data_IF_358599270956
#
_entry.id   IF_358599270956
#
_cell.length_a   1.000
_cell.length_b   1.000
_cell.length_c   1.000
_cell.angle_alpha   90.00
_cell.angle_beta   90.00
_cell.angle_gamma   90.00
#
_symmetry.space_group_name_H-M   'P 1'
#
loop_
_entity.id
_entity.type
_entity.pdbx_description
1 polymer ?
#
# COMPACT_ATOMS: atom_id res chain seq x y z
N UNK A 1 7.23 22.80 -13.17
CA UNK A 1 7.76 21.80 -12.34
C UNK A 1 8.54 20.87 -13.48
N UNK A 2 9.47 20.50 -13.29
CA UNK A 2 10.21 19.48 -13.84
C UNK A 2 9.61 18.21 -13.54
N UNK A 3 8.86 17.43 -14.86
CA UNK A 3 8.97 15.87 -14.45
C UNK A 3 9.93 15.18 -13.69
N UNK A 4 9.66 14.75 -12.51
CA UNK A 4 10.74 13.61 -11.78
C UNK A 4 10.79 12.78 -12.63
N UNK A 5 11.95 11.91 -12.94
CA UNK A 5 12.73 10.59 -13.67
C UNK A 5 12.29 9.98 -12.37
N UNK A 6 11.92 8.41 -13.04
CA UNK A 6 12.14 7.22 -12.66
C UNK A 6 12.99 6.18 -12.50
N UNK A 7 13.41 5.52 -11.25
CA UNK A 7 14.23 4.42 -11.81
C UNK A 7 12.74 3.34 -11.72
N UNK A 8 13.50 2.58 -13.02
CA UNK A 8 12.97 0.90 -13.15
C UNK A 8 14.46 -0.09 -13.04
N UNK A 9 13.72 -0.91 -12.07
CA UNK A 9 14.90 -2.02 -12.11
C UNK A 9 14.34 -3.08 -12.66
N UNK A 10 14.80 -3.79 -14.14
CA UNK A 10 14.31 -4.82 -14.19
C UNK A 10 14.45 -6.45 -13.58
N UNK A 11 14.04 -7.67 -14.10
CA UNK A 11 14.12 -8.50 -13.82
C UNK A 11 15.86 -9.16 -13.24
N UNK A 12 16.54 -8.35 -14.26
CA UNK A 12 18.05 -8.71 -14.03
C UNK A 12 18.62 -7.70 -13.30
N UNK A 13 17.82 -7.02 -12.68
CA UNK A 13 18.15 -5.78 -11.85
C UNK A 13 18.99 -4.52 -12.60
N UNK A 14 19.22 -4.55 -14.11
CA UNK A 14 19.15 -3.35 -14.68
C UNK A 14 18.70 -1.97 -14.20
N UNK A 15 19.23 -0.86 -13.81
CA UNK A 15 19.03 0.20 -13.40
C UNK A 15 18.26 1.20 -14.33
N UNK A 16 17.28 1.71 -14.97
CA UNK A 16 16.73 2.66 -16.13
C UNK A 16 16.22 3.94 -15.37
N UNK A 17 16.57 5.05 -16.09
CA UNK A 17 16.09 6.21 -15.67
C UNK A 17 15.08 7.04 -16.65
N UNK A 18 13.46 7.33 -16.13
CA UNK A 18 12.75 7.29 -17.05
C UNK A 18 11.77 8.91 -16.45
N UNK A 19 11.21 9.89 -17.28
CA UNK A 19 9.99 10.49 -17.03
C UNK A 19 9.08 9.34 -16.64
N UNK A 20 8.22 10.36 -15.32
CA UNK A 20 6.73 9.56 -14.77
C UNK A 20 6.22 9.04 -16.07
N UNK A 21 6.19 9.99 -16.70
CA UNK A 21 5.01 9.89 -18.28
C UNK A 21 5.74 8.56 -18.89
N UNK A 22 6.42 7.95 -19.13
CA UNK A 22 7.12 6.97 -19.12
C UNK A 22 6.68 5.82 -18.44
N UNK A 23 6.28 5.34 -17.94
CA UNK A 23 5.88 4.41 -16.59
C UNK A 23 5.27 3.36 -17.69
N UNK A 24 4.44 3.84 -18.84
CA UNK A 24 3.95 2.94 -19.99
C UNK A 24 4.70 2.26 -20.62
N UNK A 25 5.66 3.01 -21.09
CA UNK A 25 6.80 2.47 -21.71
C UNK A 25 7.40 1.01 -21.09
N UNK A 26 7.11 0.81 -20.04
CA UNK A 26 7.89 -0.63 -19.08
C UNK A 26 6.77 -1.81 -19.26
N UNK A 27 5.56 -1.38 -19.35
CA UNK A 27 4.48 -2.45 -19.35
C UNK A 27 4.23 -2.85 -20.85
N UNK A 28 3.57 -4.07 -20.88
CA UNK A 28 4.25 -4.55 -22.06
C UNK A 28 2.41 -5.57 -22.56
N UNK A 29 2.14 -5.52 -23.91
CA UNK A 29 0.81 -5.91 -23.79
C UNK A 29 0.28 -7.31 -23.49
N UNK A 30 -0.73 -7.32 -22.93
CA UNK A 30 -1.25 -8.58 -21.87
C UNK A 30 -0.72 -8.34 -20.39
N UNK A 31 -0.44 -7.76 -19.93
CA UNK A 31 -0.17 -7.13 -18.76
C UNK A 31 -1.55 -7.08 -17.83
N UNK A 32 -1.59 -6.90 -16.90
CA UNK A 32 -2.78 -6.35 -16.32
C UNK A 32 -1.97 -5.15 -14.63
N UNK A 33 -2.04 -4.57 -14.66
CA UNK A 33 -1.91 -3.25 -13.40
C UNK A 33 -2.94 -3.19 -13.02
N UNK A 34 -2.91 -3.15 -11.52
CA UNK A 34 -3.48 -3.27 -10.34
C UNK A 34 -3.08 -2.41 -9.55
N UNK A 35 -4.72 -1.28 -8.88
CA UNK A 35 -4.45 -0.25 -8.16
C UNK A 35 -5.16 -0.30 -6.86
N UNK A 36 -4.71 0.49 -6.02
CA UNK A 36 -6.36 0.63 -4.77
C UNK A 36 -6.40 1.97 -5.38
N UNK A 37 -8.10 1.93 -5.69
CA UNK A 37 -9.00 2.85 -5.49
C UNK A 37 -9.51 3.79 -4.44
N UNK A 38 -9.27 3.37 -3.11
CA UNK A 38 -9.34 3.63 -1.97
C UNK A 38 -9.42 4.88 -2.08
N UNK A 39 -10.26 5.86 -1.63
CA UNK A 39 -10.30 7.48 -1.01
C UNK A 39 -9.56 7.82 0.30
N UNK A 40 -9.15 8.76 0.47
CA UNK A 40 -8.18 9.09 1.85
C UNK A 40 -8.89 9.40 2.67
N UNK A 41 -9.53 8.75 4.12
CA UNK A 41 -10.09 9.14 5.08
C UNK A 41 -9.85 10.50 5.41
N UNK A 42 -10.60 11.74 6.34
CA UNK A 42 -10.11 12.69 7.29
C UNK A 42 -9.70 12.18 8.42
N UNK A 43 -8.91 11.42 8.69
CA UNK A 43 -8.55 10.22 9.64
C UNK A 43 -7.81 11.58 10.59
N UNK A 44 -6.83 12.00 10.60
CA UNK A 44 -6.82 13.49 11.95
C UNK A 44 -7.69 14.35 12.52
N UNK A 45 -7.73 13.99 13.75
CA UNK A 45 -9.09 15.12 14.15
C UNK A 45 -8.33 15.41 15.39
N UNK A 46 -8.38 16.75 15.67
CA UNK A 46 -8.35 17.49 16.99
C UNK A 46 -9.03 17.50 17.72
N UNK A 47 -8.96 17.29 19.14
CA UNK A 47 -9.99 17.63 20.33
C UNK A 47 -9.36 17.88 21.57
N UNK A 48 -10.32 17.16 22.49
CA UNK A 48 -10.02 17.51 23.98
C UNK A 48 -10.51 16.04 24.14
N UNK A 49 -9.72 15.27 25.24
CA UNK A 49 -9.67 14.85 26.24
C UNK A 49 -10.80 15.17 27.41
N UNK A 50 -12.11 14.84 27.20
CA UNK A 50 -13.25 15.58 28.09
C UNK A 50 -12.54 15.69 30.01
N UNK A 51 -12.24 14.03 30.02
CA UNK A 51 -12.11 14.01 31.77
C UNK A 51 -11.22 14.41 32.17
N UNK A 52 -10.02 15.31 31.45
CA UNK A 52 -8.34 15.90 32.07
C UNK A 52 -8.27 17.21 31.48
N UNK A 53 -9.73 17.92 30.15
CA UNK A 53 -9.83 18.77 29.50
C UNK A 53 -7.63 19.26 28.54
N UNK A 54 -7.09 17.91 28.51
CA UNK A 54 -5.79 18.00 27.75
C UNK A 54 -6.31 17.97 26.23
N UNK A 55 -6.16 18.75 25.51
CA UNK A 55 -5.89 19.08 24.15
C UNK A 55 -4.88 18.02 23.10
N UNK A 56 -5.74 17.18 22.82
CA UNK A 56 -5.19 15.54 21.75
C UNK A 56 -5.35 15.97 20.01
N UNK A 57 -4.37 15.01 19.72
CA UNK A 57 -4.93 14.56 17.96
C UNK A 57 -5.20 13.13 18.36
N UNK A 58 -6.45 12.46 17.37
CA UNK A 58 -6.39 11.11 17.27
C UNK A 58 -6.46 10.92 15.85
N UNK A 59 -5.46 10.13 15.33
CA UNK A 59 -5.61 9.30 14.30
C UNK A 59 -5.93 7.76 14.21
N UNK A 60 -7.39 8.09 13.21
CA UNK A 60 -7.81 6.87 13.00
C UNK A 60 -6.77 5.68 12.54
N UNK A 61 -6.94 4.52 12.91
CA UNK A 61 -5.41 3.57 12.08
C UNK A 61 -6.27 2.34 11.50
N UNK A 62 -7.01 2.00 12.15
CA UNK A 62 -7.57 0.32 11.20
C UNK A 62 -9.21 0.79 11.19
N UNK A 63 -9.61 0.10 10.78
CA UNK A 63 -11.29 -0.44 11.10
C UNK A 63 -11.58 -1.97 10.60
N UNK A 64 -12.67 -2.53 11.01
CA UNK A 64 -12.80 -4.01 10.49
C UNK A 64 -13.54 -4.19 9.28
N UNK A 65 -14.03 -3.28 8.62
CA UNK A 65 -15.22 -3.75 7.67
C UNK A 65 -14.94 -2.65 6.70
N UNK A 66 -14.84 -2.45 5.50
CA UNK A 66 -15.12 -1.69 3.97
C UNK A 66 -16.60 -0.70 4.00
N UNK A 67 -17.31 -1.34 4.52
CA UNK A 67 -18.93 -0.61 4.36
C UNK A 67 -19.12 0.27 4.93
N UNK A 68 -19.69 1.12 4.37
CA UNK A 68 -19.78 2.95 4.97
C UNK A 68 -20.83 3.09 5.62
N UNK A 69 -21.48 1.73 6.34
CA UNK A 69 -22.47 2.12 7.60
C UNK A 69 -21.51 1.60 8.61
N UNK A 70 -20.73 1.11 8.63
CA UNK A 70 -19.62 0.59 10.25
C UNK A 70 -18.90 1.69 10.19
N UNK A 71 -19.20 2.90 10.40
CA UNK A 71 -18.60 4.31 10.50
C UNK A 71 -18.12 4.85 12.32
N UNK A 72 -19.05 3.95 12.59
CA UNK A 72 -18.88 3.99 13.88
C UNK A 72 -17.63 4.02 14.96
N UNK A 73 -17.09 2.48 14.45
CA UNK A 73 -15.65 1.86 15.58
C UNK A 73 -14.75 1.84 14.83
N UNK A 74 -13.76 2.49 15.57
CA UNK A 74 -12.22 2.32 14.58
C UNK A 74 -10.94 2.21 15.60
N UNK A 75 -9.99 1.41 15.35
CA UNK A 75 -8.71 1.69 16.51
C UNK A 75 -7.99 3.53 15.70
N UNK A 76 -7.60 3.59 17.03
CA UNK A 76 -7.16 5.23 16.87
C UNK A 76 -5.77 5.21 17.25
N UNK A 77 -5.06 5.68 16.99
CA UNK A 77 -3.41 6.20 17.89
C UNK A 77 -3.74 7.64 18.43
N UNK A 78 -3.64 8.12 19.45
CA UNK A 78 -4.06 8.84 20.61
C UNK A 78 -2.64 9.93 20.74
N UNK A 79 -2.17 11.28 20.41
CA UNK A 79 -1.00 11.75 20.90
C UNK A 79 -1.97 13.12 21.76
N UNK A 80 -0.68 13.54 22.03
CA UNK A 80 -1.09 15.26 23.01
C UNK A 80 -1.19 16.10 22.43
N UNK A 81 -0.85 17.71 22.71
CA UNK A 81 -1.26 18.49 21.91
C UNK A 81 -0.10 18.94 20.80
N UNK A 82 -0.61 19.49 19.82
CA UNK A 82 0.18 20.30 18.85
C UNK A 82 -0.76 18.87 17.41
N UNK A 83 0.19 19.37 16.40
CA UNK A 83 -0.07 19.09 14.68
C UNK A 83 0.55 18.68 14.19
N UNK A 84 0.53 18.64 12.61
CA UNK A 84 1.50 17.52 11.86
C UNK A 84 2.83 18.64 11.63
N UNK A 85 2.91 19.61 12.22
CA UNK A 85 4.32 20.40 11.93
C UNK A 85 5.28 19.64 12.72
N UNK A 86 4.88 19.42 14.01
CA UNK A 86 5.37 18.54 14.91
C UNK A 86 6.34 17.30 14.14
N UNK A 87 6.84 16.77 14.61
CA UNK A 87 7.72 15.55 14.11
C UNK A 87 7.00 14.41 14.92
N UNK A 88 6.34 13.01 14.48
CA UNK A 88 5.67 12.46 15.11
C UNK A 88 6.00 11.44 16.53
N UNK A 89 6.98 11.42 16.15
CA UNK A 89 8.23 11.03 17.37
C UNK A 89 8.50 11.94 18.55
N UNK A 90 8.44 13.01 18.14
CA UNK A 90 8.08 14.45 19.25
C UNK A 90 6.99 15.08 19.59
N UNK A 91 6.13 14.64 19.23
CA UNK A 91 4.38 14.77 19.62
C UNK A 91 4.31 14.59 21.23
N UNK A 92 4.12 15.76 22.02
CA UNK A 92 3.29 14.81 23.82
C UNK A 92 3.24 13.79 23.36
N UNK A 93 3.16 13.15 24.68
CA UNK A 93 2.17 12.03 25.15
C UNK A 93 0.47 12.48 25.45
N UNK A 94 0.10 11.67 25.25
CA UNK A 94 -1.73 11.94 25.56
C UNK A 94 -1.72 11.64 27.39
N UNK A 95 -2.76 12.42 27.33
CA UNK A 95 -3.03 12.16 28.53
C UNK A 95 -3.33 10.47 29.38
N UNK A 96 -3.71 10.19 30.25
CA UNK A 96 -3.93 8.94 30.70
C UNK A 96 -5.02 8.37 30.35
N UNK A 97 -5.38 7.64 29.11
CA UNK A 97 -6.62 6.83 28.88
C UNK A 97 -7.36 5.85 29.44
N UNK A 98 -8.66 5.77 29.65
CA UNK A 98 -9.54 4.63 29.95
C UNK A 98 -10.38 4.17 29.50
N UNK A 99 -11.12 3.17 29.44
CA UNK A 99 -12.37 2.78 28.89
C UNK A 99 -13.52 3.22 29.71
N UNK A 100 -14.36 4.04 28.71
CA UNK A 100 -15.41 5.09 29.45
C UNK A 100 -15.26 6.28 28.99
N UNK A 101 -13.94 6.95 28.58
CA UNK A 101 -13.46 8.05 28.26
C UNK A 101 -14.04 8.73 26.88
N UNK A 102 -14.27 9.63 27.27
CA UNK A 102 -15.22 10.89 26.53
C UNK A 102 -14.08 11.66 25.58
N UNK A 103 -14.05 11.64 24.36
CA UNK A 103 -13.43 12.53 23.36
C UNK A 103 -14.22 13.25 22.39
N UNK A 104 -14.04 14.41 23.03
CA UNK A 104 -14.70 15.48 22.45
C UNK A 104 -14.21 16.05 21.19
N UNK A 105 -14.17 15.62 20.08
CA UNK A 105 -13.40 15.83 18.25
C UNK A 105 -13.92 16.88 17.43
N UNK A 106 -14.21 18.02 17.83
CA UNK A 106 -14.83 19.20 16.90
C UNK A 106 -16.63 18.61 17.09
N UNK A 107 -17.18 18.44 16.16
CA UNK A 107 -18.78 18.24 16.17
C UNK A 107 -18.96 16.80 16.71
N UNK A 108 -17.99 16.33 16.77
CA UNK A 108 -17.27 14.40 17.05
C UNK A 108 -17.61 14.19 18.34
N UNK A 109 -18.43 13.02 18.74
CA UNK A 109 -18.11 12.78 20.14
C UNK A 109 -17.68 11.03 20.03
N UNK A 110 -16.78 10.61 20.86
CA UNK A 110 -16.38 9.30 20.62
C UNK A 110 -15.82 9.24 22.36
N UNK A 111 -16.22 7.40 22.55
CA UNK A 111 -15.69 6.70 23.83
C UNK A 111 -14.66 6.02 23.49
N UNK A 112 -13.99 6.12 24.37
CA UNK A 112 -12.88 4.67 24.43
C UNK A 112 -13.83 3.61 24.79
N UNK A 113 -13.72 2.37 24.03
CA UNK A 113 -14.55 1.26 24.26
C UNK A 113 -13.14 0.40 24.74
N UNK A 114 -11.93 0.44 24.83
CA UNK A 114 -10.75 -0.28 25.46
C UNK A 114 -9.36 0.53 24.84
N UNK A 115 -8.54 0.57 26.28
CA UNK A 115 -7.03 0.78 25.77
C UNK A 115 -6.56 -0.47 24.87
N UNK A 116 -6.06 -0.96 23.89
CA UNK A 116 -5.59 -1.69 23.08
C UNK A 116 -3.99 -2.19 24.24
N UNK A 117 -2.61 -2.89 22.91
CA UNK A 117 -2.24 -3.38 24.07
C UNK A 117 -0.69 -2.43 24.35
N UNK A 118 -1.34 -0.98 23.76
CA UNK A 118 -0.13 0.21 23.96
C UNK A 118 -1.08 1.16 24.69
N UNK A 119 -0.38 2.13 25.49
CA UNK A 119 -1.38 2.80 26.27
C UNK A 119 -1.82 3.95 25.03
N UNK A 120 -1.05 4.43 24.08
CA UNK A 120 -1.44 5.49 23.15
C UNK A 120 -2.42 4.87 22.05
N UNK A 121 -3.24 3.66 22.14
CA UNK A 121 -3.93 2.36 20.89
C UNK A 121 -5.09 2.84 21.49
N UNK A 122 -6.38 2.73 21.01
CA UNK A 122 -7.58 2.46 21.51
C UNK A 122 -8.72 2.12 20.54
N UNK A 123 -9.44 1.70 21.06
CA UNK A 123 -10.53 1.23 20.11
C UNK A 123 -11.79 2.73 20.50
N UNK A 124 -11.99 3.09 19.59
CA UNK A 124 -13.29 4.27 19.71
C UNK A 124 -14.73 4.11 19.63
N UNK A 125 -15.63 4.48 19.82
CA UNK A 125 -16.35 4.05 19.10
C UNK A 125 -17.16 6.31 19.20
N UNK A 126 -18.06 6.06 17.66
CA UNK A 126 -18.32 7.74 18.00
C UNK A 126 -19.83 7.64 17.99
N UNK A 127 -20.50 8.51 18.51
CA UNK A 127 -21.65 8.61 18.71
C UNK A 127 -22.44 9.75 17.72
N UNK A 128 -23.79 8.87 17.37
CA UNK A 128 -24.83 9.46 16.35
C UNK A 128 -25.00 8.42 15.34
N UNK A 129 -25.84 9.13 13.75
CA UNK A 129 -26.58 8.00 12.99
C UNK A 129 -24.65 7.73 11.97
N UNK A 130 -24.39 6.73 10.98
CA UNK A 130 -23.79 7.27 10.33
C UNK A 130 -23.46 8.37 9.26
N UNK A 131 -24.45 8.45 9.13
CA UNK A 131 -24.49 10.19 8.23
C UNK A 131 -24.08 11.26 9.18
N UNK A 132 -24.00 11.30 10.10
CA UNK A 132 -24.00 12.45 11.19
C UNK A 132 -21.92 12.08 11.70
N UNK A 133 -21.48 11.12 11.79
CA UNK A 133 -20.29 10.79 11.92
C UNK A 133 -19.59 10.96 10.54
N UNK A 134 -19.86 10.39 9.47
CA UNK A 134 -19.62 10.96 8.35
C UNK A 134 -19.59 12.68 7.72
N UNK A 135 -21.09 12.98 8.08
CA UNK A 135 -20.60 14.78 8.07
C UNK A 135 -19.89 15.27 9.24
N UNK A 136 -19.24 15.13 10.36
CA UNK A 136 -18.58 15.32 11.15
C UNK A 136 -17.13 15.27 10.63
N UNK A 137 -16.58 13.57 10.17
CA UNK A 137 -15.09 13.72 9.84
C UNK A 137 -14.65 14.67 8.60
N UNK A 138 -16.08 14.82 7.62
CA UNK A 138 -15.81 15.36 6.40
C UNK A 138 -15.76 17.12 6.65
N UNK A 139 -15.73 17.48 8.21
CA UNK A 139 -16.40 18.95 8.26
C UNK A 139 -14.93 18.78 9.27
N UNK A 140 -14.12 18.26 9.90
CA UNK A 140 -13.62 18.64 11.15
C UNK A 140 -12.06 17.85 11.22
N UNK A 141 -12.15 16.58 10.38
CA UNK A 141 -11.28 15.89 9.83
C UNK A 141 -10.41 16.02 8.63
N UNK A 142 -8.64 16.16 9.41
CA UNK A 142 -8.13 16.09 7.94
C UNK A 142 -7.26 14.87 7.75
N UNK A 143 -6.65 15.11 6.69
CA UNK A 143 -5.46 14.18 6.58
C UNK A 143 -3.87 13.76 6.96
N UNK A 144 -4.07 12.66 7.67
CA UNK A 144 -2.84 12.27 8.20
C UNK A 144 -1.89 12.62 7.35
N UNK A 145 -1.03 13.69 7.78
CA UNK A 145 -0.18 14.92 7.57
C UNK A 145 1.59 13.97 8.80
N UNK A 146 2.92 14.20 7.84
CA UNK A 146 3.68 14.42 8.52
C UNK A 146 4.68 15.43 8.40
N UNK A 147 5.54 15.93 9.36
CA UNK A 147 6.15 17.20 9.26
C UNK A 147 6.69 17.63 8.18
N UNK A 148 7.53 16.36 7.14
CA UNK A 148 8.17 16.80 5.56
C UNK A 148 7.19 17.76 5.08
N UNK A 149 6.11 17.27 5.21
CA UNK A 149 5.18 18.39 5.10
C UNK A 149 4.63 20.06 5.14
N UNK A 150 5.19 21.11 4.64
CA UNK A 150 5.00 22.40 4.57
C UNK A 150 3.72 23.14 5.20
N UNK A 151 3.07 22.17 3.79
CA UNK A 151 1.31 22.78 4.11
C UNK A 151 0.30 22.34 4.18
N UNK A 152 -0.69 22.71 5.11
CA UNK A 152 -1.85 21.86 5.54
C UNK A 152 -2.70 21.08 4.02
N UNK A 153 -3.01 19.58 4.20
CA UNK A 153 -3.23 19.18 2.71
C UNK A 153 -5.07 19.23 3.07
N UNK A 154 -5.31 19.45 1.95
CA UNK A 154 -7.10 19.28 1.50
C UNK A 154 -6.94 17.72 1.45
N UNK A 155 -8.25 17.21 1.26
CA UNK A 155 -8.75 15.90 0.72
C UNK A 155 -8.38 15.50 -0.26
N UNK A 156 -8.64 16.48 -1.45
CA UNK A 156 -8.84 16.58 -2.32
C UNK A 156 -6.97 16.25 -3.31
N UNK A 157 -5.93 16.71 -1.94
CA UNK A 157 -4.86 16.51 -2.33
C UNK A 157 -3.94 15.36 -2.35
N UNK A 158 -4.68 14.78 -1.71
CA UNK A 158 -4.70 12.71 -1.24
C UNK A 158 -5.49 12.13 -2.12
N UNK A 159 -6.45 12.59 -2.68
CA UNK A 159 -7.53 11.83 -3.71
C UNK A 159 -6.61 11.23 -4.57
N UNK A 160 -6.24 10.24 -5.50
CA UNK A 160 -5.89 9.75 -6.36
C UNK A 160 -6.88 10.01 -7.76
N UNK A 161 -6.70 10.24 -9.11
CA UNK A 161 -7.50 9.98 -10.29
C UNK A 161 -8.21 8.81 -10.29
N UNK A 162 -7.84 8.09 -9.56
CA UNK A 162 -9.18 6.54 -9.53
C UNK A 162 -9.46 6.63 -8.17
N UNK A 163 -9.66 7.17 -6.97
CA UNK A 163 -10.47 7.49 -6.06
C UNK A 163 -11.69 6.97 -5.56
N UNK A 164 -12.32 6.42 -5.05
CA UNK A 164 -13.64 5.55 -5.07
C UNK A 164 -14.27 5.48 -3.60
N UNK A 165 -13.86 4.95 -3.14
CA UNK A 165 -14.81 4.47 -1.26
C UNK A 165 -13.68 5.13 -0.42
N UNK A 166 -14.34 6.18 0.58
CA UNK A 166 -13.48 6.62 1.25
C UNK A 166 -13.15 5.85 2.84
N UNK A 167 -12.19 4.64 2.46
CA UNK A 167 -11.79 3.99 3.69
C UNK A 167 -10.35 3.70 4.15
N UNK A 168 -9.06 4.69 3.34
CA UNK A 168 -7.85 4.17 3.35
C UNK A 168 -7.77 5.57 4.50
N UNK A 169 -6.68 5.01 5.36
CA UNK A 169 -6.23 5.81 6.44
C UNK A 169 -5.20 6.86 6.06
N UNK A 170 -4.26 6.42 5.39
CA UNK A 170 -3.12 7.25 4.42
C UNK A 170 -3.24 6.82 2.79
N UNK A 171 -3.30 7.66 1.96
CA UNK A 171 -3.18 8.00 0.54
C UNK A 171 -2.60 6.56 -0.33
N UNK A 172 -3.11 5.52 -0.76
CA UNK A 172 -2.64 5.10 -1.63
C UNK A 172 -1.40 5.46 -2.62
N UNK A 173 -0.67 5.85 -2.20
CA UNK A 173 0.32 7.66 -2.63
C UNK A 173 1.04 6.88 -4.23
N UNK A 174 1.53 5.59 -4.11
CA UNK A 174 1.97 4.97 -5.02
C UNK A 174 0.91 4.75 -6.70
N UNK A 175 -0.43 5.40 -6.11
CA UNK A 175 -1.46 5.37 -7.67
C UNK A 175 -1.41 7.05 -7.84
N UNK A 176 -1.02 8.06 -7.34
CA UNK A 176 -0.14 9.50 -7.48
C UNK A 176 0.42 9.22 -9.23
N UNK A 177 1.15 7.73 -9.44
CA UNK A 177 1.66 7.53 -10.77
C UNK A 177 0.61 7.77 -11.89
N UNK A 178 -0.51 7.36 -11.87
CA UNK A 178 -1.59 6.80 -12.73
C UNK A 178 -2.18 8.66 -12.59
N UNK A 179 -2.61 9.02 -14.03
CA UNK A 179 -3.75 9.87 -14.57
C UNK A 179 -4.18 8.89 -15.74
N UNK A 180 -5.35 9.67 -16.06
CA UNK A 180 -6.49 9.22 -17.38
C UNK A 180 -5.84 8.95 -18.32
N UNK A 181 -4.38 9.79 -19.01
CA UNK A 181 -3.86 9.41 -19.85
C UNK A 181 -3.02 8.12 -20.40
N UNK A 182 -2.49 8.34 -18.85
CA UNK A 182 -1.90 6.68 -18.59
C UNK A 182 -2.70 5.46 -18.74
N UNK A 183 -3.76 5.63 -18.17
CA UNK A 183 -5.08 4.61 -18.29
C UNK A 183 -5.53 4.36 -19.25
N UNK A 184 -5.72 5.57 -20.21
CA UNK A 184 -5.92 5.50 -21.59
C UNK A 184 -4.90 4.85 -22.59
N UNK A 185 -3.64 4.95 -22.55
CA UNK A 185 -2.65 4.72 -23.39
C UNK A 185 -2.11 3.29 -22.89
N UNK A 186 -2.46 2.94 -21.81
CA UNK A 186 -2.18 1.31 -21.48
C UNK A 186 -2.90 0.48 -21.96
N UNK A 187 -4.28 1.10 -22.19
CA UNK A 187 -5.81 0.09 -23.16
C UNK A 187 -5.24 0.20 -24.52
N UNK A 188 -4.96 1.39 -25.03
CA UNK A 188 -4.47 1.20 -26.02
C UNK A 188 -3.65 0.39 -26.85
N UNK A 189 -2.48 -0.04 -25.70
CA UNK A 189 -1.28 -1.27 -25.98
C UNK A 189 -1.88 -2.31 -25.41
N UNK A 190 -3.13 -2.60 -25.04
CA UNK A 190 -3.55 -4.01 -24.78
C UNK A 190 -2.97 -4.48 -23.47
N UNK A 191 -2.31 -3.38 -22.63
CA UNK A 191 -2.34 -3.68 -20.92
C UNK A 191 -3.94 -2.92 -20.47
N UNK A 192 -4.36 -4.26 -19.83
CA UNK A 192 -5.52 -4.34 -18.84
C UNK A 192 -5.33 -3.44 -17.18
N UNK A 193 -6.20 -3.01 -16.75
CA UNK A 193 -6.12 -2.27 -15.81
C UNK A 193 -7.41 -2.71 -14.82
N UNK A 194 -6.97 -2.52 -13.41
CA UNK A 194 -8.04 -2.86 -12.68
C UNK A 194 -7.58 -2.57 -11.26
N UNK A 195 -8.84 -1.97 -10.47
CA UNK A 195 -9.01 -1.80 -8.95
C UNK A 195 -8.85 -3.29 -7.92
N UNK A 196 -8.65 -2.76 -6.76
CA UNK A 196 -9.38 -3.14 -5.76
C UNK A 196 -9.31 -2.24 -4.59
N UNK A 197 -10.11 -2.20 -3.17
CA UNK A 197 -10.30 -1.24 -2.77
C UNK A 197 -9.74 -1.80 -1.08
N UNK A 198 -8.72 -1.01 -0.49
CA UNK A 198 -7.97 -1.56 0.57
C UNK A 198 -7.84 -0.21 1.26
N UNK A 199 -8.59 -0.66 2.24
CA UNK A 199 -7.88 0.45 3.54
C UNK A 199 -6.98 0.37 4.12
N UNK A 200 -5.69 1.34 3.05
CA UNK A 200 -4.38 1.59 3.81
C UNK A 200 -4.40 2.04 5.29
N UNK A 201 -3.31 1.10 6.04
CA UNK A 201 -2.63 1.98 7.55
C UNK A 201 -2.06 3.31 7.29
N UNK A 202 -1.49 3.17 8.43
CA UNK A 202 -0.66 4.33 8.74
C UNK A 202 0.54 3.88 8.42
N UNK A 203 1.79 5.07 8.17
CA UNK A 203 3.02 4.41 8.11
C UNK A 203 4.11 4.73 9.00
N UNK A 204 3.66 5.45 9.99
CA UNK A 204 4.17 5.93 11.65
C UNK A 204 3.73 6.02 12.48
N UNK A 205 3.97 5.55 13.54
CA UNK A 205 2.86 6.12 14.62
C UNK A 205 3.99 7.52 15.47
N UNK A 206 5.29 7.20 15.12
CA UNK A 206 6.18 8.07 15.84
C UNK A 206 6.49 7.41 17.35
N UNK A 207 6.17 5.89 17.24
CA UNK A 207 6.01 5.29 18.89
C UNK A 207 6.55 4.39 18.50
N UNK A 208 8.29 4.01 18.74
CA UNK A 208 8.85 2.74 18.21
C UNK A 208 8.31 1.11 18.56
N UNK A 209 8.10 1.16 19.79
CA UNK A 209 6.87 -0.26 19.49
C UNK A 209 5.98 0.01 18.86
N UNK A 210 4.95 0.81 18.59
CA UNK A 210 3.82 0.45 17.71
C UNK A 210 4.68 0.56 16.10
N UNK A 211 5.71 1.00 15.58
CA UNK A 211 6.32 1.29 14.57
C UNK A 211 6.81 0.09 14.05
N UNK A 212 7.61 -0.66 15.14
CA UNK A 212 7.91 -2.28 14.79
C UNK A 212 6.62 -3.27 14.44
N UNK A 213 5.10 -2.90 14.76
CA UNK A 213 3.77 -3.66 14.47
C UNK A 213 3.36 -3.13 13.56
N UNK A 214 3.88 -2.09 12.69
CA UNK A 214 3.66 -2.27 11.17
C UNK A 214 3.89 -3.14 10.51
N UNK A 215 3.40 -3.10 9.27
CA UNK A 215 1.89 -2.47 9.02
C UNK A 215 1.09 -3.29 9.60
N UNK A 216 -0.09 -2.22 10.21
CA UNK A 216 -0.93 -3.03 10.20
C UNK A 216 -2.31 -3.73 9.13
N UNK A 217 -3.04 -5.02 9.90
CA UNK A 217 -3.84 -5.98 9.02
C UNK A 217 -4.68 -4.74 8.43
N UNK A 218 -4.62 -4.96 7.15
CA UNK A 218 -5.39 -4.12 6.15
C UNK A 218 -6.64 -4.93 5.48
N UNK A 219 -7.77 -4.45 5.77
CA UNK A 219 -8.83 -5.14 5.71
C UNK A 219 -9.19 -4.37 3.65
N UNK A 220 -9.40 -5.56 2.94
CA UNK A 220 -9.49 -5.53 1.35
C UNK A 220 -10.53 -6.05 0.84
N UNK A 221 -11.05 -5.18 -0.42
CA UNK A 221 -11.84 -5.73 -1.15
C UNK A 221 -11.75 -6.13 -3.02
N UNK A 222 -11.00 -7.53 -3.32
CA UNK A 222 -11.03 -7.93 -4.64
C UNK A 222 -12.62 -8.13 -5.63
N UNK A 223 -12.83 -7.19 -6.45
CA UNK A 223 -13.94 -6.81 -7.01
C UNK A 223 -13.99 -8.35 -7.99
N UNK A 224 -15.30 -9.19 -8.70
CA UNK A 224 -15.24 -10.08 -9.41
C UNK A 224 -14.74 -9.85 -10.99
N UNK A 225 -14.68 -8.33 -11.48
CA UNK A 225 -14.27 -8.13 -12.45
C UNK A 225 -12.39 -8.62 -12.29
N UNK A 226 -12.05 -7.56 -11.15
CA UNK A 226 -10.48 -7.89 -11.13
C UNK A 226 -9.78 -9.57 -10.47
N UNK A 227 -10.83 -9.76 -10.46
CA UNK A 227 -10.37 -11.47 -9.65
C UNK A 227 -10.27 -12.40 -11.32
N UNK A 228 -11.69 -12.07 -12.23
CA UNK A 228 -11.75 -12.58 -13.70
C UNK A 228 -10.43 -11.71 -14.81
N UNK A 229 -9.96 -10.93 -14.20
CA UNK A 229 -8.52 -10.24 -15.47
C UNK A 229 -7.66 -10.98 -14.84
N UNK A 230 -7.55 -11.45 -13.36
CA UNK A 230 -5.87 -11.94 -12.59
C UNK A 230 -5.83 -13.51 -13.23
N UNK A 231 -6.96 -13.91 -13.35
CA UNK A 231 -7.71 -15.26 -14.04
C UNK A 231 -7.09 -15.25 -15.44
N UNK A 232 -7.50 -14.36 -16.35
CA UNK A 232 -7.39 -14.44 -17.26
C UNK A 232 -5.98 -14.06 -17.72
N UNK A 233 -5.03 -13.09 -17.65
CA UNK A 233 -3.72 -13.07 -17.86
C UNK A 233 -2.60 -14.09 -17.27
N UNK A 234 -3.16 -14.72 -16.15
CA UNK A 234 -2.46 -15.55 -15.80
C UNK A 234 -2.43 -16.93 -17.19
N UNK A 235 -3.64 -17.21 -17.12
CA UNK A 235 -3.53 -18.02 -18.05
C UNK A 235 -3.00 -17.69 -19.50
N UNK A 236 -3.50 -16.65 -19.81
CA UNK A 236 -2.35 -16.20 -21.20
C UNK A 236 -0.68 -15.88 -20.91
N UNK A 237 -0.01 -16.50 -19.97
CA UNK A 237 1.37 -15.93 -19.61
C UNK A 237 1.60 -14.77 -19.04
N UNK A 238 0.76 -13.55 -18.89
CA UNK A 238 0.73 -12.21 -18.76
C UNK A 238 1.04 -12.31 -16.93
N UNK A 239 1.60 -10.66 -17.07
CA UNK A 239 2.00 -9.87 -15.58
C UNK A 239 1.16 -9.27 -15.29
N UNK A 240 1.24 -9.42 -13.82
CA UNK A 240 0.60 -8.93 -12.93
C UNK A 240 1.48 -7.78 -12.12
N UNK A 241 1.03 -6.66 -12.46
CA UNK A 241 1.65 -5.67 -11.41
C UNK A 241 1.14 -4.73 -10.72
N UNK A 242 1.48 -4.76 -9.67
CA UNK A 242 0.44 -3.89 -8.13
C UNK A 242 1.22 -2.62 -8.02
N UNK A 243 0.48 -1.78 -8.26
CA UNK A 243 0.66 -0.06 -7.89
C UNK A 243 0.05 0.29 -6.41
N UNK A 244 1.78 -0.19 -5.86
CA UNK A 244 1.76 0.37 -4.14
C UNK A 244 1.90 -1.26 -3.40
N UNK A 245 2.38 -1.06 -2.13
CA UNK A 245 3.17 -1.89 -1.48
C UNK A 245 1.87 -3.03 -0.54
N UNK A 246 1.10 -2.07 -0.59
CA UNK A 246 -0.19 -2.64 0.23
C UNK A 246 -1.37 -3.57 -0.87
N UNK A 247 -1.39 -2.98 -1.94
CA UNK A 247 -1.72 -4.41 -3.19
C UNK A 247 -0.99 -5.40 -3.40
N UNK A 248 0.34 -5.39 -3.46
CA UNK A 248 0.98 -6.61 -2.96
C UNK A 248 0.28 -7.29 -2.03
N UNK A 249 0.26 -6.63 -0.54
CA UNK A 249 0.09 -7.70 0.45
C UNK A 249 -1.27 -8.13 0.27
N UNK A 250 -2.30 -7.27 -0.60
CA UNK A 250 -3.51 -7.86 -0.62
C UNK A 250 -3.57 -9.11 -1.68
N UNK A 251 -3.08 -9.02 -2.64
CA UNK A 251 -3.02 -10.39 -4.08
C UNK A 251 -2.11 -11.48 -3.25
N UNK A 252 -1.21 -11.05 -2.54
CA UNK A 252 -0.61 -12.30 -2.44
C UNK A 252 -1.62 -13.04 -1.19
N UNK A 253 -1.94 -12.56 -0.21
CA UNK A 253 -2.45 -13.04 1.27
C UNK A 253 -4.19 -13.44 0.38
N UNK A 254 -4.65 -13.12 -0.94
CA UNK A 254 -6.02 -13.81 -1.49
C UNK A 254 -5.16 -15.01 -1.86
N UNK A 255 -4.03 -14.99 -2.32
CA UNK A 255 -3.53 -16.34 -3.26
C UNK A 255 -3.21 -16.98 -2.41
N UNK A 256 -2.66 -16.93 -1.42
CA UNK A 256 -1.97 -17.83 -0.14
C UNK A 256 -3.54 -18.45 0.55
N UNK A 257 -4.36 -17.52 0.92
CA UNK A 257 -5.64 -18.78 1.01
C UNK A 257 -6.14 -19.32 0.40
N UNK A 258 -6.30 -19.27 -1.37
CA UNK A 258 -6.48 -20.02 -2.02
C UNK A 258 -5.97 -21.19 -2.19
N UNK A 259 -4.47 -21.04 -1.88
CA UNK A 259 -3.67 -22.00 -2.00
C UNK A 259 -3.71 -23.13 -0.97
N UNK A 260 -4.08 -22.59 -0.03
CA UNK A 260 -4.14 -23.61 1.20
C UNK A 260 -5.44 -24.17 1.62
N UNK A 261 -6.96 -23.56 0.52
CA UNK A 261 -7.34 -24.96 0.40
C UNK A 261 -7.72 -25.58 -0.80
N UNK A 262 -6.75 -25.55 -1.68
CA UNK A 262 -6.62 -26.61 -2.46
C UNK A 262 -5.58 -27.89 -1.82
N UNK A 263 -5.04 -27.40 -1.13
CA UNK A 263 -4.13 -28.48 -0.64
C UNK A 263 -4.39 -29.78 0.46
N UNK A 264 -5.68 -29.21 1.12
CA UNK A 264 -6.51 -30.06 1.73
C UNK A 264 -7.24 -31.23 0.89
N UNK A 265 -7.99 -30.10 -0.41
CA UNK A 265 -8.94 -31.46 -0.99
C UNK A 265 -8.41 -32.16 -2.13
N UNK A 266 -7.05 -32.14 -2.34
CA UNK A 266 -6.10 -33.11 -2.98
C UNK A 266 -5.40 -34.02 -2.86
N UNK A 267 -5.47 -33.89 -0.67
CA UNK A 267 -4.62 -35.12 -0.11
C UNK A 267 -5.74 -35.69 0.33
N UNK A 268 -7.22 -35.29 -0.02
CA UNK A 268 -8.62 -37.07 0.46
C UNK A 268 -8.83 -37.47 -1.06
N UNK A 269 -7.82 -37.71 -2.17
CA UNK A 269 -8.08 -37.85 -3.80
C UNK A 269 -7.20 -38.27 -4.30
N UNK A 270 -6.07 -38.62 -4.23
CA UNK A 270 -4.71 -39.01 -5.11
C UNK A 270 -4.68 -40.47 -4.33
N UNK A 271 -5.11 -41.15 -5.08
CA UNK A 271 -4.70 -42.87 -5.61
C UNK A 271 -3.89 -43.10 -6.91
N UNK A 272 -2.87 -43.43 -6.62
CA UNK A 272 -1.70 -43.11 -7.25
C UNK A 272 -1.53 -43.51 -9.44
N UNK A 273 -1.45 -42.58 -9.45
CA UNK A 273 -1.06 -42.78 -11.12
C UNK A 273 0.02 -42.21 -12.21
N UNK A 274 1.00 -42.71 -12.31
CA UNK A 274 2.02 -42.19 -13.71
C UNK A 274 2.50 -40.67 -13.97
N UNK A 275 3.93 -40.94 -14.00
CA UNK A 275 4.61 -39.41 -13.66
C UNK A 275 4.29 -38.92 -15.37
N UNK A 276 3.02 -37.65 -14.91
CA UNK A 276 3.17 -36.60 -15.99
C UNK A 276 3.78 -35.44 -15.27
N UNK A 277 4.58 -34.40 -15.56
CA UNK A 277 4.54 -33.23 -15.10
C UNK A 277 3.14 -32.36 -14.63
N UNK A 278 2.59 -32.47 -13.49
CA UNK A 278 1.54 -32.12 -13.02
C UNK A 278 1.44 -30.62 -13.40
N UNK A 279 0.43 -29.87 -14.03
CA UNK A 279 0.57 -28.62 -14.38
C UNK A 279 0.51 -27.96 -13.18
N UNK A 280 1.05 -26.76 -13.25
CA UNK A 280 1.43 -25.69 -12.28
C UNK A 280 -0.03 -25.20 -12.05
N UNK A 281 0.00 -24.91 -10.85
CA UNK A 281 -1.42 -25.28 -10.00
C UNK A 281 -1.59 -23.54 -9.74
N UNK A 282 -2.48 -23.35 -10.72
CA UNK A 282 -2.69 -21.44 -10.90
C UNK A 282 -2.62 -20.84 -9.82
N UNK A 283 -2.52 -20.16 -9.08
CA UNK A 283 -2.88 -19.54 -7.77
C UNK A 283 -4.03 -18.82 -8.22
N UNK A 284 -4.81 -18.97 -7.49
CA UNK A 284 -6.43 -18.63 -7.63
C UNK A 284 -6.91 -17.56 -7.00
N UNK A 285 -6.85 -16.55 -7.17
CA UNK A 285 -7.82 -15.10 -6.32
C UNK A 285 -9.01 -15.11 -6.87
N UNK A 286 -10.08 -15.39 -5.02
CA UNK A 286 -11.58 -15.13 -5.29
C UNK A 286 -11.80 -13.79 -4.99
N UNK A 287 -13.22 -13.31 -5.63
CA UNK A 287 -13.46 -12.18 -5.19
C UNK A 287 -14.10 -11.88 -3.57
N UNK A 288 -14.27 -10.98 -3.11
CA UNK A 288 -14.94 -10.93 -1.88
C UNK A 288 -14.09 -9.92 -0.99
N UNK A 289 -14.12 -9.80 0.21
CA UNK A 289 -13.61 -9.36 1.14
C UNK A 289 -12.09 -10.36 2.39
N UNK A 290 -11.70 -9.46 2.54
CA UNK A 290 -10.32 -10.41 2.95
C UNK A 290 -9.66 -9.18 4.16
N UNK A 291 -8.58 -9.31 5.10
CA UNK A 291 -7.71 -8.78 5.58
C UNK A 291 -6.46 -9.20 5.45
N UNK A 292 -5.39 -8.54 4.78
CA UNK A 292 -4.47 -9.04 5.06
C UNK A 292 -3.16 -8.57 6.06
N UNK A 293 -3.19 -9.37 6.84
CA UNK A 293 -2.52 -9.92 8.06
C UNK A 293 -1.20 -10.18 8.33
N UNK A 294 -0.84 -10.96 6.86
CA UNK A 294 0.85 -10.86 6.57
C UNK A 294 1.84 -10.21 6.47
N UNK A 295 3.35 -10.19 6.89
CA UNK A 295 4.14 -9.23 6.42
C UNK A 295 4.81 -10.32 5.32
N UNK A 296 5.10 -9.29 4.41
CA UNK A 296 6.42 -9.92 3.37
C UNK A 296 7.62 -8.82 3.36
N UNK A 297 8.41 -9.97 2.99
CA UNK A 297 9.59 -9.22 3.23
C UNK A 297 10.73 -10.65 2.26
N UNK A 298 12.02 -10.42 2.66
CA UNK A 298 12.90 -11.09 1.92
C UNK A 298 12.98 -12.40 2.07
N UNK A 299 12.38 -13.14 2.69
CA UNK A 299 12.31 -14.45 2.67
C UNK A 299 11.03 -14.55 2.17
N UNK A 300 10.26 -14.47 1.78
CA UNK A 300 8.31 -13.87 1.14
C UNK A 300 8.63 -14.56 -0.12
N UNK A 301 8.02 -15.90 -0.13
CA UNK A 301 7.66 -16.30 -1.82
C UNK A 301 6.71 -15.42 -2.57
N UNK A 302 5.99 -14.79 -3.47
CA UNK A 302 5.70 -14.05 -4.13
C UNK A 302 4.73 -15.36 -5.22
N UNK A 303 3.74 -15.09 -4.60
CA UNK A 303 2.70 -16.31 -5.53
C UNK A 303 2.05 -15.59 -6.83
N UNK A 304 1.75 -14.49 -7.07
CA UNK A 304 1.06 -13.66 -8.12
C UNK A 304 1.40 -12.46 -8.52
N UNK A 305 2.45 -11.68 -8.02
CA UNK A 305 2.37 -10.27 -8.19
C UNK A 305 3.79 -10.55 -8.75
N UNK A 306 3.97 -9.85 -10.14
CA UNK A 306 5.27 -10.05 -11.36
C UNK A 306 6.16 -8.46 -10.85
N UNK A 307 5.84 -7.67 -10.43
CA UNK A 307 6.20 -6.46 -10.66
C UNK A 307 5.63 -5.70 -9.76
N UNK A 308 6.48 -4.42 -9.31
CA UNK A 308 5.66 -3.37 -8.34
C UNK A 308 6.17 -2.20 -8.94
N UNK A 309 4.95 -1.34 -8.54
CA UNK A 309 5.31 0.02 -9.06
C UNK A 309 5.25 1.00 -6.87
N UNK A 310 5.91 1.69 -7.11
CA UNK A 310 6.03 2.04 -5.64
C UNK A 310 6.26 3.43 -5.22
N UNK A 311 6.42 4.20 -4.59
CA UNK A 311 7.30 4.79 -3.94
C UNK A 311 8.57 4.54 -3.48
N UNK A 312 9.41 5.28 -3.55
CA UNK A 312 10.90 5.34 -2.94
C UNK A 312 10.86 5.26 -1.51
N UNK A 313 11.47 4.28 -0.50
CA UNK A 313 11.18 4.46 0.61
C UNK A 313 12.91 3.89 1.34
N UNK A 314 12.60 4.37 2.32
CA UNK A 314 13.98 4.63 3.30
C UNK A 314 14.36 2.81 3.85
N UNK A 315 15.54 1.90 3.58
CA UNK A 315 16.05 1.07 3.65
C UNK A 315 15.43 0.33 4.95
N UNK A 316 14.92 1.05 6.19
CA UNK A 316 14.42 0.69 7.83
C UNK A 316 12.80 0.42 7.74
N UNK A 317 12.22 1.19 6.59
CA UNK A 317 10.86 1.03 6.96
C UNK A 317 9.90 -0.44 5.65
N UNK A 318 9.06 -0.21 6.29
CA UNK A 318 8.30 -1.56 6.11
C UNK A 318 7.72 -1.50 5.03
N UNK A 319 7.52 -1.05 4.00
CA UNK A 319 7.41 -0.87 2.71
C UNK A 319 8.36 -1.30 1.72
N UNK A 320 9.55 -0.93 2.60
CA UNK A 320 11.20 -1.32 2.04
C UNK A 320 11.02 -3.32 2.06
N UNK A 321 10.40 -3.68 3.04
CA UNK A 321 10.82 -4.85 3.40
C UNK A 321 9.98 -5.52 2.07
N UNK A 322 8.97 -5.15 1.54
CA UNK A 322 7.85 -5.62 0.79
C UNK A 322 8.85 -5.66 -0.77
N UNK A 323 9.62 -5.03 -0.61
CA UNK A 323 10.36 -4.36 -2.07
C UNK A 323 11.57 -5.73 -2.23
N UNK A 324 12.42 -6.09 -0.87
CA UNK A 324 13.37 -7.19 -0.58
C UNK A 324 12.61 -8.91 -1.38
N UNK A 325 11.39 -8.55 -1.23
CA UNK A 325 10.45 -9.66 -1.45
C UNK A 325 10.78 -10.01 -3.62
N UNK A 326 10.97 -8.56 -3.96
CA UNK A 326 10.96 -9.19 -5.47
C UNK A 326 12.53 -8.80 -6.03
N UNK A 327 13.15 -8.33 -5.39
CA UNK A 327 14.95 -8.08 -5.50
C UNK A 327 15.81 -8.33 -4.83
N UNK A 328 16.57 -8.48 -4.57
CA UNK A 328 18.12 -9.01 -3.70
C UNK A 328 18.18 -7.64 -3.22
N UNK A 329 19.18 -8.01 -1.72
CA UNK A 329 19.55 -6.34 -1.02
C UNK A 329 20.47 -5.80 -1.84
N UNK A 330 21.35 -6.39 -2.52
CA UNK A 330 22.95 -5.33 -3.32
C UNK A 330 22.17 -4.68 -4.45
N UNK A 331 21.47 -5.39 -5.65
CA UNK A 331 20.53 -4.66 -6.29
C UNK A 331 19.31 -3.22 -5.76
N UNK A 332 19.03 -3.85 -4.47
CA UNK A 332 18.12 -2.53 -4.12
C UNK A 332 18.93 -1.14 -3.34
N UNK A 333 20.42 -1.95 -2.89
CA UNK A 333 21.43 -0.88 -2.10
C UNK A 333 21.87 -0.17 -3.17
N UNK A 334 21.89 -0.47 -4.42
CA UNK A 334 22.47 -0.02 -6.16
C UNK A 334 21.54 0.96 -6.39
N UNK A 335 20.40 0.92 -6.15
CA UNK A 335 19.09 1.76 -6.52
C UNK A 335 18.99 2.92 -5.80
N UNK A 336 19.33 2.50 -4.52
CA UNK A 336 19.05 3.48 -3.43
C UNK A 336 20.11 4.39 -3.73
N UNK A 337 20.98 4.06 -4.12
CA UNK A 337 22.48 4.83 -4.37
C UNK A 337 22.53 5.72 -5.84
N UNK A 338 21.33 4.99 -6.77
CA UNK A 338 21.23 5.90 -7.96
C UNK A 338 20.29 6.92 -7.55
N UNK A 339 19.17 6.73 -6.92
CA UNK A 339 18.12 7.48 -6.11
C UNK A 339 18.96 8.90 -5.68
N UNK A 340 19.96 8.60 -4.95
CA UNK A 340 20.53 9.97 -4.31
C UNK A 340 21.25 10.21 -4.94
N UNK A 341 22.18 9.84 -5.63
CA UNK A 341 23.04 10.60 -6.81
C UNK A 341 22.19 11.43 -7.88
N UNK A 342 20.98 11.12 -7.83
CA UNK A 342 19.80 11.40 -9.29
C UNK A 342 19.08 12.55 -7.86
N UNK A 343 19.14 12.20 -6.79
CA UNK A 343 18.03 13.46 -5.76
C UNK A 343 16.84 13.68 -5.73
N UNK A 344 15.94 11.93 -5.85
CA UNK A 344 15.15 11.58 -6.02
C UNK A 344 14.38 11.86 -4.57
N UNK A 345 13.09 12.01 -4.29
CA UNK A 345 12.53 12.40 -2.92
C UNK A 345 11.36 10.82 -2.39
N UNK A 346 12.10 10.54 -1.23
CA UNK A 346 11.72 9.78 -0.63
C UNK A 346 10.59 10.08 0.10
N UNK A 347 9.55 9.17 0.46
CA UNK A 347 8.62 9.40 1.14
C UNK A 347 7.19 9.72 0.04
N UNK A 348 5.68 9.65 0.81
CA UNK A 348 4.41 9.02 0.20
C UNK A 348 4.18 10.02 -1.50
N UNK A 349 4.70 11.33 -1.35
CA UNK A 349 4.42 11.81 -2.31
C UNK A 349 5.64 12.43 -3.51
N UNK A 350 6.55 11.42 -3.41
CA UNK A 350 7.99 11.27 -3.90
C UNK A 350 8.00 10.83 -5.10
N UNK A 351 8.98 10.67 -5.70
CA UNK A 351 9.30 9.49 -6.97
C UNK A 351 8.77 8.26 -6.72
N UNK A 352 8.35 7.36 -7.90
CA UNK A 352 8.57 6.32 -7.56
C UNK A 352 9.41 5.27 -8.35
N UNK A 353 9.58 3.68 -7.99
CA UNK A 353 10.51 2.70 -8.59
C UNK A 353 9.29 1.58 -9.25
N UNK A 354 9.84 1.46 -10.59
CA UNK A 354 9.06 -0.04 -11.16
C UNK A 354 10.28 -0.90 -10.65
N UNK A 355 10.06 -1.90 -10.02
CA UNK A 355 10.53 -3.41 -9.67
C UNK A 355 9.94 -4.57 -10.43
N UNK A 356 10.65 -5.05 -11.19
CA UNK A 356 10.11 -6.61 -11.47
C UNK A 356 11.03 -7.63 -10.66
N UNK A 357 10.16 -8.27 -10.79
CA UNK A 357 10.45 -9.93 -9.64
C UNK A 357 11.49 -10.70 -10.52
N UNK A 358 12.73 -10.33 -9.60
CA UNK A 358 13.59 -11.49 -9.96
C UNK A 358 13.24 -12.55 -10.44
N UNK A 359 13.48 -13.18 -11.68
CA UNK A 359 13.10 -14.98 -11.95
C UNK A 359 14.54 -15.63 -11.51
N UNK A 360 13.99 -16.89 -10.72
CA UNK A 360 14.74 -17.37 -10.41
C UNK A 360 15.75 -18.29 -11.72
N UNK A 361 17.07 -17.93 -11.98
CA UNK A 361 17.67 -18.38 -12.93
C UNK A 361 16.93 -19.93 -13.23
N UNK A 362 16.48 -20.21 -14.34
CA UNK A 362 16.53 -21.80 -14.73
C UNK A 362 18.17 -21.66 -15.19
N UNK A 363 18.72 -22.96 -14.66
CA UNK A 363 20.02 -22.83 -15.78
C UNK A 363 20.28 -22.94 -16.70
N UNK A 364 20.92 -22.30 -17.18
CA UNK A 364 21.15 -21.50 -18.98
C UNK A 364 22.38 -20.74 -18.52
N UNK A 365 23.42 -21.09 -19.27
CA UNK A 365 24.07 -20.57 -20.62
C UNK A 365 24.64 -19.13 -20.37
N UNK A 366 25.48 -18.66 -19.68
CA UNK A 366 26.49 -17.39 -20.28
C UNK A 366 25.95 -16.75 -20.95
N UNK A 367 25.22 -15.49 -20.90
CA UNK A 367 25.11 -14.40 -22.28
C UNK A 367 26.26 -13.73 -22.10
N UNK A 368 27.41 -13.94 -22.35
CA UNK A 368 28.66 -12.49 -22.63
C UNK A 368 27.90 -11.59 -22.91
N UNK A 369 26.87 -10.92 -23.81
CA UNK A 369 26.70 -10.80 -24.78
C UNK A 369 26.03 -8.73 -24.10
N UNK A 370 26.22 -8.96 -22.81
CA UNK A 370 25.07 -7.16 -22.08
C UNK A 370 26.47 -6.17 -22.17
N UNK A 371 26.96 -5.53 -22.93
CA UNK A 371 27.73 -4.31 -23.16
C UNK A 371 26.73 -3.71 -22.81
N UNK A 372 26.84 -2.36 -21.59
CA UNK A 372 25.89 -1.12 -21.81
C UNK A 372 25.96 -0.24 -23.17
N UNK A 373 24.98 0.24 -23.58
CA UNK A 373 24.77 0.64 -24.70
C UNK A 373 24.17 2.24 -24.06
N UNK A 374 25.24 2.45 -23.23
CA UNK A 374 24.97 3.63 -22.78
C UNK A 374 26.64 4.67 -22.69
N UNK A 375 27.25 4.10 -24.08
CA UNK A 375 28.87 5.03 -23.97
C UNK A 375 28.41 5.42 -25.11
N UNK A 376 27.48 6.06 -26.09
CA UNK A 376 27.60 6.67 -27.19
C UNK A 376 26.33 7.79 -27.36
N UNK A 377 26.69 8.19 -27.15
CA UNK A 377 25.80 9.98 -27.02
C UNK A 377 25.78 10.85 -26.27
N UNK A 378 27.28 11.31 -26.88
CA UNK A 378 27.76 12.75 -26.51
C UNK A 378 28.29 12.90 -27.47
N UNK A 379 27.43 13.94 -28.02
CA UNK A 379 28.53 14.86 -29.06
C UNK A 379 28.85 15.84 -28.55
N UNK A 380 29.90 16.21 -28.52
CA UNK A 380 30.84 17.98 -27.92
C UNK A 380 30.04 18.94 -27.85
#
# INVERSE_FOLDING_TARGET
MMAADRPIVDAQGCITHAPRSRVVDFLRPGDLVIANDAATLPASLQGVHAPSAAEIEVRLVWRASLDAADVHTFSAVVFGAGDFRTRTEDRPLPPFLAPGDCLLLGPLSATIDAVLDHPRMVSLRFSGSPQSVWAGLARHGRPIQYAYMTTPLALWDVWTPIAALPVAFEPPSASFALDWGSIRTMRERGIAFATITLAAGVSSTGDPELDRRLPFDEPYRIPEATASAIHHVKREGGRIIAIGTTVVRALEHAATRDGSARGSREREGASEASGGEAPRALNIVRAGDGVADQRIGPASRLRLVDAILSGTHEPDGSHYQVLRAFMDDRTLADANAALETMRYRTHEFGDSVLIERKVAAATSLSCDSCRPLWLQLCPA
#
